data_IF_838579294722
#
_entry.id   IF_838579294722
#
_cell.length_a   1.000
_cell.length_b   1.000
_cell.length_c   1.000
_cell.angle_alpha   90.00
_cell.angle_beta   90.00
_cell.angle_gamma   90.00
#
_symmetry.space_group_name_H-M   'P 1'
#
loop_
_entity.id
_entity.type
_entity.pdbx_description
1 polymer ?
#
# COMPACT_ATOMS: atom_id res chain seq x y z
N UNK A 1 24.46 35.96 -31.57
CA UNK A 1 24.46 35.52 -30.62
C UNK A 1 26.07 35.38 -30.09
N UNK A 2 26.64 35.92 -29.40
CA UNK A 2 28.00 36.28 -28.94
C UNK A 2 28.77 35.16 -28.11
N UNK A 3 29.96 34.66 -28.16
CA UNK A 3 30.30 33.60 -27.74
C UNK A 3 30.36 33.50 -26.24
N UNK A 4 30.50 34.63 -25.36
CA UNK A 4 30.34 34.95 -24.14
C UNK A 4 28.86 34.58 -23.68
N UNK A 5 27.37 34.59 -24.25
CA UNK A 5 26.16 34.43 -24.13
C UNK A 5 26.34 32.36 -24.51
N UNK A 6 26.98 32.08 -25.31
CA UNK A 6 27.03 30.66 -25.61
C UNK A 6 27.63 29.78 -24.46
N UNK A 7 28.86 30.15 -24.16
CA UNK A 7 29.71 29.72 -22.61
C UNK A 7 28.96 29.68 -21.59
N UNK A 8 28.42 30.95 -21.27
CA UNK A 8 27.66 31.20 -20.49
C UNK A 8 25.86 30.07 -20.05
N UNK A 9 25.43 29.94 -21.19
CA UNK A 9 23.99 29.11 -21.42
C UNK A 9 25.08 27.89 -21.49
N UNK A 10 26.19 27.31 -21.52
CA UNK A 10 26.47 26.01 -21.78
C UNK A 10 27.12 25.35 -20.23
N UNK A 11 27.55 26.68 -19.44
CA UNK A 11 28.28 26.51 -18.22
C UNK A 11 26.38 26.67 -16.94
N UNK A 12 25.79 27.02 -17.65
CA UNK A 12 24.13 27.09 -16.80
C UNK A 12 23.72 25.52 -17.11
N UNK A 13 23.40 25.16 -18.33
CA UNK A 13 22.62 23.74 -18.39
C UNK A 13 23.95 23.22 -17.83
N UNK A 14 25.04 22.99 -17.63
CA UNK A 14 25.75 21.71 -17.21
C UNK A 14 25.74 21.83 -15.50
N UNK A 15 25.51 22.78 -14.61
CA UNK A 15 25.44 23.03 -13.23
C UNK A 15 23.37 22.63 -13.07
N UNK A 16 23.17 22.52 -14.02
CA UNK A 16 21.59 22.30 -13.65
C UNK A 16 21.83 20.56 -14.03
N UNK A 17 22.47 19.98 -14.97
CA UNK A 17 22.57 18.72 -15.31
C UNK A 17 22.47 18.05 -13.95
N UNK A 18 24.23 18.45 -13.47
CA UNK A 18 24.79 18.09 -12.36
C UNK A 18 23.92 17.90 -11.10
N UNK A 19 22.83 19.17 -10.40
CA UNK A 19 22.39 19.51 -9.88
C UNK A 19 21.37 18.25 -10.27
N UNK A 20 20.71 18.02 -10.77
CA UNK A 20 19.36 16.96 -11.56
C UNK A 20 20.04 15.58 -11.36
N UNK A 21 21.61 15.42 -11.53
CA UNK A 21 22.11 14.03 -11.28
C UNK A 21 22.34 13.81 -9.73
N UNK A 22 22.79 14.85 -9.24
CA UNK A 22 23.00 14.49 -7.56
C UNK A 22 21.47 14.32 -6.92
N UNK A 23 20.84 14.83 -7.03
CA UNK A 23 19.28 14.98 -6.36
C UNK A 23 18.39 13.10 -6.89
N UNK A 24 19.41 12.84 -8.47
CA UNK A 24 18.52 11.77 -8.65
C UNK A 24 19.28 10.66 -7.83
N UNK A 25 20.84 10.61 -7.80
CA UNK A 25 21.64 9.49 -6.85
C UNK A 25 21.51 9.38 -5.61
N UNK A 26 21.02 10.89 -5.05
CA UNK A 26 20.87 10.97 -3.29
C UNK A 26 19.34 10.27 -3.13
N UNK A 27 18.46 10.87 -3.90
CA UNK A 27 17.21 9.91 -3.78
C UNK A 27 16.93 8.91 -4.23
N UNK A 28 17.86 7.51 -4.63
CA UNK A 28 18.09 6.25 -5.26
C UNK A 28 18.61 5.83 -4.33
N UNK A 29 19.79 6.41 -3.44
CA UNK A 29 20.71 6.46 -2.51
C UNK A 29 19.87 5.68 -0.94
N UNK A 30 18.80 6.89 -0.26
CA UNK A 30 18.17 6.59 0.64
C UNK A 30 17.17 5.37 0.77
N UNK A 31 17.33 4.59 1.52
CA UNK A 31 16.18 3.45 2.22
C UNK A 31 15.27 4.41 1.46
N UNK A 32 13.98 4.06 0.21
CA UNK A 32 12.55 4.58 0.71
C UNK A 32 11.48 4.03 2.08
N UNK A 33 11.93 3.41 2.23
CA UNK A 33 11.57 2.77 3.90
C UNK A 33 12.67 1.91 4.76
N UNK A 34 12.60 1.76 6.20
CA UNK A 34 13.29 0.67 6.54
C UNK A 34 13.31 -0.83 6.00
N UNK A 35 14.15 -1.61 6.31
CA UNK A 35 13.85 -3.31 6.09
C UNK A 35 12.23 -3.58 6.49
N UNK A 36 11.72 -5.16 6.41
CA UNK A 36 10.15 -5.16 6.78
C UNK A 36 11.36 -5.90 8.28
N UNK A 37 10.03 -5.32 9.25
CA UNK A 37 10.22 -6.02 10.61
C UNK A 37 10.58 -7.68 10.87
N UNK A 38 11.76 -8.48 10.88
CA UNK A 38 11.98 -9.65 11.57
C UNK A 38 11.08 -10.59 11.98
N UNK A 39 10.07 -9.19 12.43
CA UNK A 39 9.08 -10.70 13.80
C UNK A 39 8.01 -11.07 13.32
N UNK A 40 7.85 -12.02 14.06
CA UNK A 40 6.80 -13.11 13.69
C UNK A 40 5.53 -13.08 14.78
N UNK A 41 4.44 -13.00 14.42
CA UNK A 41 2.98 -12.25 15.19
C UNK A 41 2.26 -13.70 15.83
N UNK A 42 2.61 -13.59 16.73
CA UNK A 42 2.40 -14.76 17.72
C UNK A 42 0.00 -15.20 17.45
N UNK A 43 -0.35 -16.08 16.74
CA UNK A 43 -1.47 -16.38 16.89
C UNK A 43 -2.27 -16.67 18.51
N UNK A 44 -3.17 -15.84 18.26
CA UNK A 44 -4.01 -16.28 20.08
C UNK A 44 -5.55 -16.52 19.29
N UNK A 45 -6.38 -16.57 20.22
CA UNK A 45 -7.60 -16.68 19.60
C UNK A 45 -8.21 -15.46 20.27
N UNK A 46 -7.75 -14.03 21.40
CA UNK A 46 -8.11 -12.94 21.31
C UNK A 46 -7.61 -12.08 20.40
N UNK A 47 -6.29 -12.46 19.82
CA UNK A 47 -6.40 -11.65 18.61
C UNK A 47 -6.59 -11.67 17.35
N UNK A 48 -7.38 -13.27 16.92
CA UNK A 48 -8.15 -13.68 15.76
C UNK A 48 -9.87 -12.60 16.06
N UNK A 49 -10.02 -12.91 17.17
CA UNK A 49 -11.35 -12.25 17.43
C UNK A 49 -11.57 -10.34 17.45
N UNK A 50 -10.31 -9.77 17.87
CA UNK A 50 -10.16 -8.35 17.34
C UNK A 50 -10.17 -7.94 16.24
N UNK A 51 -8.72 -9.19 15.59
CA UNK A 51 -8.57 -9.14 14.09
C UNK A 51 -9.61 -9.08 13.08
N UNK A 52 -10.90 -9.86 13.21
CA UNK A 52 -12.46 -10.09 12.85
C UNK A 52 -13.02 -8.58 12.45
N UNK A 53 -12.64 -8.19 13.61
CA UNK A 53 -13.58 -6.69 14.51
C UNK A 53 -12.76 -5.81 13.60
N UNK A 54 -12.03 -5.68 13.45
CA UNK A 54 -10.83 -4.59 13.01
C UNK A 54 -10.97 -4.33 11.30
N UNK A 55 -10.47 -6.09 10.87
CA UNK A 55 -10.55 -5.88 9.29
C UNK A 55 -11.97 -5.65 9.00
N UNK A 56 -13.49 -6.34 9.51
CA UNK A 56 -14.73 -6.55 8.81
C UNK A 56 -15.12 -4.57 9.42
N UNK A 57 -15.28 -4.16 10.66
CA UNK A 57 -16.01 -3.66 10.85
C UNK A 57 -15.12 -1.99 10.84
N UNK A 58 -14.27 -2.20 11.26
CA UNK A 58 -12.85 -0.40 11.78
C UNK A 58 -12.50 0.08 10.49
N UNK A 59 -11.69 -1.07 9.76
CA UNK A 59 -10.92 -0.76 8.75
C UNK A 59 -11.71 -1.27 7.47
N UNK A 60 -12.12 -2.01 7.16
CA UNK A 60 -13.70 -1.98 6.19
C UNK A 60 -12.68 -2.76 4.71
N UNK A 61 -11.39 -3.52 5.42
CA UNK A 61 -10.62 -4.11 4.18
C UNK A 61 -11.52 -5.09 3.05
N UNK A 62 -12.64 -5.19 3.39
CA UNK A 62 -13.24 -6.35 2.38
C UNK A 62 -13.86 -5.15 1.17
N UNK A 63 -14.02 -4.27 1.81
CA UNK A 63 -14.59 -2.99 0.56
C UNK A 63 -13.74 -2.95 -0.32
N UNK A 64 -12.01 -2.70 -0.51
CA UNK A 64 -11.22 -3.41 -0.95
C UNK A 64 -10.76 -4.03 -1.81
N UNK A 65 -10.64 -5.22 -0.99
CA UNK A 65 -10.10 -6.36 -1.27
C UNK A 65 -10.82 -7.82 -1.55
N UNK A 66 -12.25 -7.76 -1.64
CA UNK A 66 -13.18 -8.33 -2.29
C UNK A 66 -13.98 -7.95 -3.46
N UNK A 67 -14.59 -9.02 -3.80
CA UNK A 67 -15.67 -8.81 -4.95
C UNK A 67 -16.34 -8.12 -4.04
N UNK A 68 -17.55 -7.24 -4.99
CA UNK A 68 -18.49 -6.76 -4.32
C UNK A 68 -19.88 -6.85 -5.50
N UNK A 69 -20.95 -6.98 -4.66
CA UNK A 69 -22.35 -6.62 -5.57
C UNK A 69 -23.10 -5.30 -5.85
N UNK A 70 -22.33 -5.07 -7.00
CA UNK A 70 -22.74 -4.01 -7.05
C UNK A 70 -24.53 -3.24 -7.60
N UNK A 71 -25.18 -4.21 -7.73
CA UNK A 71 -26.56 -4.53 -8.08
C UNK A 71 -27.46 -4.41 -6.39
N UNK A 72 -26.79 -4.22 -5.37
CA UNK A 72 -26.81 -3.33 -4.05
C UNK A 72 -26.73 -2.29 -4.11
N UNK A 73 -27.87 -1.91 -3.05
CA UNK A 73 -27.14 -0.13 -2.39
C UNK A 73 -25.53 -0.37 -1.51
N UNK A 74 -24.69 0.28 -2.13
CA UNK A 74 -23.42 0.28 -1.11
C UNK A 74 -22.33 -0.74 -1.58
N UNK A 75 -22.75 -1.52 -2.57
CA UNK A 75 -21.96 -2.49 -3.50
C UNK A 75 -21.82 -3.47 -2.25
N UNK A 76 -22.39 -4.37 -1.74
CA UNK A 76 -21.37 -5.13 -0.51
C UNK A 76 -20.82 -5.67 -0.54
N UNK A 77 -19.87 -5.89 0.02
CA UNK A 77 -18.71 -7.13 -0.12
C UNK A 77 -19.41 -8.37 -0.20
N UNK A 78 -18.62 -9.25 -1.11
CA UNK A 78 -19.07 -10.94 -1.58
C UNK A 78 -17.68 -11.61 -0.31
N UNK A 79 -18.32 -12.77 0.40
CA UNK A 79 -17.49 -13.79 0.50
C UNK A 79 -17.10 -15.05 -0.94
N UNK A 80 -15.56 -15.34 -1.29
CA UNK A 80 -14.44 -15.15 0.00
C UNK A 80 -13.78 -13.68 0.54
N UNK A 81 -14.19 -13.34 1.65
CA UNK A 81 -13.33 -11.80 1.43
C UNK A 81 -11.72 -12.17 1.36
N UNK A 82 -10.66 -10.45 0.78
CA UNK A 82 -9.66 -11.22 1.24
C UNK A 82 -9.13 -11.14 -0.57
N UNK A 83 -10.13 -12.05 -0.96
CA UNK A 83 -9.64 -12.75 -2.80
C UNK A 83 -9.60 -11.43 -3.76
N UNK A 84 -9.13 -10.45 -3.26
CA UNK A 84 -8.89 -9.52 -4.32
C UNK A 84 -10.28 -8.87 -5.20
N UNK A 85 -9.95 -8.21 -6.58
CA UNK A 85 -11.04 -7.92 -7.21
C UNK A 85 -10.64 -6.98 -8.59
N UNK A 86 -11.06 -7.13 -9.30
CA UNK A 86 -10.99 -6.65 -10.61
C UNK A 86 -10.41 -5.11 -10.81
N UNK A 87 -9.09 -4.72 -11.70
CA UNK A 87 -8.97 -3.63 -11.86
C UNK A 87 -9.44 -2.70 -12.57
N UNK A 88 -9.26 -1.74 -11.99
CA UNK A 88 -10.06 -0.44 -12.05
C UNK A 88 -9.02 0.57 -13.61
N UNK A 89 -9.57 0.08 -14.93
CA UNK A 89 -8.75 1.43 -15.58
C UNK A 89 -9.70 2.08 -16.11
N UNK A 90 -8.60 3.15 -16.97
CA UNK A 90 -9.50 4.63 -17.52
C UNK A 90 -10.25 4.51 -18.78
N UNK A 91 -11.56 5.03 -18.92
CA UNK A 91 -12.24 4.48 -19.58
C UNK A 91 -12.89 3.03 -19.91
N UNK A 92 -12.56 2.39 -18.90
CA UNK A 92 -13.35 1.01 -18.59
C UNK A 92 -13.83 0.67 -17.33
N UNK A 93 -14.07 1.98 -16.82
CA UNK A 93 -15.14 2.40 -15.37
C UNK A 93 -16.62 1.36 -15.65
N UNK A 94 -16.07 0.30 -14.91
CA UNK A 94 -17.52 -0.05 -14.72
C UNK A 94 -18.30 0.42 -13.75
N UNK A 95 -17.55 1.60 -12.84
CA UNK A 95 -18.26 2.44 -12.13
C UNK A 95 -18.19 3.81 -12.34
N UNK A 96 -18.76 5.30 -12.19
CA UNK A 96 -18.86 5.98 -13.20
C UNK A 96 -17.64 7.29 -12.09
N UNK A 97 -17.75 8.12 -12.07
CA UNK A 97 -16.23 9.24 -12.03
C UNK A 97 -15.60 9.53 -10.99
N UNK A 98 -15.42 8.73 -10.17
CA UNK A 98 -15.20 8.88 -8.92
C UNK A 98 -14.20 7.94 -8.38
N UNK A 99 -14.29 6.02 -8.39
CA UNK A 99 -14.09 5.62 -8.21
C UNK A 99 -12.10 5.08 -8.29
N UNK A 100 -12.42 5.32 -9.56
CA UNK A 100 -10.61 5.70 -10.02
C UNK A 100 -9.56 7.03 -9.50
N UNK A 101 -10.67 7.73 -8.84
CA UNK A 101 -10.60 9.43 -8.34
C UNK A 101 -9.87 9.96 -9.74
N UNK A 102 -10.05 9.68 -11.03
CA UNK A 102 -8.94 9.93 -12.10
C UNK A 102 -7.05 9.53 -11.89
N UNK A 103 -7.16 8.76 -11.62
CA UNK A 103 -6.16 8.68 -11.35
C UNK A 103 -5.42 7.51 -12.97
N UNK A 104 -4.35 8.30 -13.31
CA UNK A 104 -4.16 7.62 -14.71
C UNK A 104 -3.37 5.98 -14.50
N UNK A 105 -3.63 5.31 -15.28
CA UNK A 105 -3.42 4.28 -14.89
C UNK A 105 -4.52 2.79 -14.56
N UNK A 106 -3.55 1.38 -14.08
CA UNK A 106 -4.43 0.57 -13.88
C UNK A 106 -4.65 0.23 -12.38
N UNK A 107 -5.68 0.43 -11.64
CA UNK A 107 -5.62 -0.09 -10.13
C UNK A 107 -5.90 -1.11 -10.35
N UNK A 108 -5.32 -2.21 -10.00
CA UNK A 108 -5.89 -3.14 -8.72
C UNK A 108 -5.93 -3.80 -7.58
N UNK A 109 -7.09 -3.86 -7.22
CA UNK A 109 -7.25 -4.69 -5.51
C UNK A 109 -6.83 -6.22 -5.12
N UNK A 110 -5.74 -5.95 -4.46
CA UNK A 110 -4.96 -7.24 -4.40
C UNK A 110 -5.76 -8.17 -3.28
N UNK A 111 -5.14 -9.24 -4.24
CA UNK A 111 -5.31 -10.41 -3.30
C UNK A 111 -4.82 -10.95 -1.68
N UNK A 112 -5.61 -10.97 -0.85
CA UNK A 112 -5.07 -10.11 0.60
C UNK A 112 -4.75 -12.13 1.29
N UNK A 113 -5.47 -12.86 0.81
CA UNK A 113 -6.03 -14.09 1.46
C UNK A 113 -4.14 -14.70 1.44
N UNK A 114 -4.41 -16.11 2.21
CA UNK A 114 -2.87 -16.79 2.56
C UNK A 114 -2.80 -17.57 1.52
N UNK A 115 -3.23 -17.35 0.28
CA UNK A 115 -2.87 -18.17 -0.89
C UNK A 115 -1.44 -17.57 -1.37
N UNK A 116 -0.72 -18.48 -2.89
CA UNK A 116 0.85 -18.21 -2.98
C UNK A 116 0.05 -16.81 -4.05
N UNK A 117 -0.77 -16.64 -4.58
CA UNK A 117 -1.13 -15.69 -5.74
C UNK A 117 -1.67 -13.96 -4.48
N UNK A 118 -1.65 -14.23 -3.48
CA UNK A 118 -1.84 -13.23 -2.15
C UNK A 118 -0.87 -12.97 -1.38
N UNK A 119 -0.98 -13.12 0.16
CA UNK A 119 0.60 -12.64 0.60
C UNK A 119 0.73 -13.83 1.40
N UNK A 120 0.53 -15.16 1.01
CA UNK A 120 1.06 -15.97 1.48
C UNK A 120 2.27 -16.83 1.83
N UNK A 121 3.08 -16.21 0.59
CA UNK A 121 4.76 -16.34 0.79
C UNK A 121 4.99 -15.10 1.86
N UNK A 122 4.38 -13.96 1.94
CA UNK A 122 4.85 -12.74 2.14
C UNK A 122 5.38 -13.30 4.21
N UNK A 123 6.26 -12.45 4.74
CA UNK A 123 6.62 -12.57 5.86
C UNK A 123 5.60 -11.80 7.08
N UNK A 124 5.11 -11.70 8.20
CA UNK A 124 4.89 -10.81 8.89
C UNK A 124 5.26 -9.37 8.94
N UNK A 125 6.18 -9.26 8.87
CA UNK A 125 6.97 -8.03 8.91
C UNK A 125 6.89 -7.25 7.78
N UNK A 126 6.48 -7.64 6.36
CA UNK A 126 6.14 -7.46 4.99
C UNK A 126 4.96 -7.40 5.08
N UNK A 127 3.77 -7.88 6.08
CA UNK A 127 2.40 -7.51 6.12
C UNK A 127 2.43 -6.32 6.52
N UNK A 128 3.08 -6.16 7.58
CA UNK A 128 3.14 -4.88 8.92
C UNK A 128 3.19 -3.71 8.25
N UNK A 129 4.49 -3.83 7.40
CA UNK A 129 5.29 -2.44 6.47
C UNK A 129 3.94 -2.14 5.69
N UNK A 130 3.38 -3.34 4.75
CA UNK A 130 2.69 -2.84 3.74
C UNK A 130 1.03 -2.16 4.36
N UNK A 131 0.67 -2.88 5.21
CA UNK A 131 -0.73 -2.10 6.20
C UNK A 131 -0.21 -0.86 6.50
N UNK A 132 0.72 -0.67 7.57
CA UNK A 132 0.95 0.39 8.37
C UNK A 132 2.15 1.58 7.15
N UNK A 133 2.64 1.36 7.15
CA UNK A 133 3.88 2.11 5.88
C UNK A 133 3.42 2.14 4.54
N UNK A 134 2.73 1.31 3.64
CA UNK A 134 2.04 1.41 2.47
C UNK A 134 3.10 1.08 1.31
N UNK A 135 3.96 0.01 1.94
CA UNK A 135 4.70 -0.35 0.88
C UNK A 135 4.75 -1.95 0.68
N UNK A 136 4.89 -2.12 -0.31
CA UNK A 136 4.88 -3.97 -0.19
C UNK A 136 6.01 -4.54 -0.39
N UNK A 137 6.17 -6.28 -0.40
CA UNK A 137 7.02 -6.86 -0.41
C UNK A 137 8.52 -6.34 -1.87
N UNK A 138 7.66 -5.65 -2.59
CA UNK A 138 8.60 -5.83 -3.39
C UNK A 138 9.46 -3.73 -3.73
N UNK A 139 8.93 -3.73 -2.26
CA UNK A 139 9.22 -1.83 -1.90
C UNK A 139 8.75 -1.12 -2.79
N UNK A 140 7.66 -0.97 -3.50
CA UNK A 140 6.92 -0.24 -4.33
C UNK A 140 6.02 0.48 -3.32
N UNK A 141 5.53 1.91 -3.37
CA UNK A 141 4.28 2.45 -2.28
C UNK A 141 3.09 2.42 -2.78
N UNK A 142 2.32 1.61 -2.15
CA UNK A 142 0.66 1.39 -2.24
C UNK A 142 0.08 2.61 -2.03
N UNK A 143 0.47 3.63 -1.56
CA UNK A 143 -0.10 4.97 -1.36
C UNK A 143 -0.07 5.55 -2.91
N UNK A 144 -1.47 6.48 -2.89
CA UNK A 144 -3.22 6.72 -2.07
C UNK A 144 -3.48 5.48 -2.13
N UNK A 145 -4.06 4.54 -2.78
CA UNK A 145 -4.91 3.44 -2.81
C UNK A 145 -5.02 3.22 -1.52
N UNK A 146 -4.17 2.37 -1.05
CA UNK A 146 -3.95 1.64 0.06
C UNK A 146 -4.32 2.77 1.03
N UNK A 147 -4.58 3.18 2.22
CA UNK A 147 -4.24 4.02 3.39
C UNK A 147 -3.94 4.08 4.33
N UNK A 148 -2.81 3.77 3.90
CA UNK A 148 -1.35 3.53 5.17
C UNK A 148 -1.48 4.40 6.04
N UNK A 149 -1.53 5.70 5.64
CA UNK A 149 -1.64 7.14 6.40
C UNK A 149 -2.61 6.95 7.52
N UNK A 150 -3.64 6.36 7.52
CA UNK A 150 -4.57 6.08 8.92
C UNK A 150 -3.99 4.98 9.30
N UNK A 151 -3.52 3.99 8.65
CA UNK A 151 -3.54 2.64 9.66
C UNK A 151 -2.25 2.18 10.17
N UNK A 152 -1.17 3.70 10.04
CA UNK A 152 0.25 3.84 10.62
C UNK A 152 -0.02 4.04 12.14
N UNK A 153 -1.47 4.47 12.64
CA UNK A 153 -2.16 5.11 13.80
C UNK A 153 -2.07 3.50 14.55
N UNK A 154 -2.53 2.55 13.96
CA UNK A 154 -2.99 1.09 14.76
C UNK A 154 -2.09 1.06 16.19
N UNK A 155 -2.28 0.67 16.89
CA UNK A 155 -1.37 0.06 17.79
C UNK A 155 -0.36 -1.13 17.44
N UNK A 156 0.13 -1.69 17.63
CA UNK A 156 0.86 -2.46 17.35
C UNK A 156 -0.21 -4.08 17.85
N UNK A 157 -0.35 -3.71 18.74
CA UNK A 157 -1.73 -5.00 19.10
C UNK A 157 -2.49 -5.12 17.87
N UNK A 158 -3.09 -4.25 17.84
CA UNK A 158 -4.72 -3.74 16.41
C UNK A 158 -3.74 -4.32 15.10
N UNK A 159 -2.59 -4.14 15.17
CA UNK A 159 -1.87 -4.31 13.68
C UNK A 159 -1.51 -5.98 13.70
N UNK A 160 -1.03 -6.62 14.88
CA UNK A 160 -0.93 -7.97 15.11
C UNK A 160 -2.15 -8.79 15.23
N UNK A 161 -3.39 -8.29 15.27
CA UNK A 161 -4.43 -8.63 15.21
C UNK A 161 -5.05 -8.99 14.01
N UNK A 162 -5.14 -7.72 13.49
CA UNK A 162 -5.39 -7.75 11.83
C UNK A 162 -4.52 -8.99 11.31
N UNK A 163 -3.24 -8.63 11.28
CA UNK A 163 -2.21 -9.23 10.74
C UNK A 163 -2.74 -10.99 11.05
N UNK A 164 -2.94 -11.70 12.30
CA UNK A 164 -3.61 -12.75 12.64
C UNK A 164 -5.20 -13.31 12.17
N UNK A 165 -6.07 -12.06 12.29
CA UNK A 165 -6.87 -12.46 11.13
C UNK A 165 -6.86 -12.86 9.78
N UNK A 166 -6.29 -11.96 9.25
CA UNK A 166 -6.26 -11.76 7.61
C UNK A 166 -5.29 -13.41 7.28
N UNK A 167 -4.48 -13.94 8.01
CA UNK A 167 -3.48 -15.35 7.61
C UNK A 167 -4.59 -16.61 8.16
N UNK A 168 -5.84 -16.29 8.26
CA UNK A 168 -6.64 -17.57 8.95
C UNK A 168 -7.92 -17.06 7.82
N UNK A 169 -8.08 -16.12 6.66
CA UNK A 169 -8.27 -16.12 5.91
C UNK A 169 -8.73 -16.91 4.76
N UNK A 170 -9.55 -17.43 4.15
CA UNK A 170 -9.71 -18.75 3.16
C UNK A 170 -9.11 -18.50 1.95
N UNK A 171 -8.13 -19.51 1.59
CA UNK A 171 -6.85 -18.95 0.71
C UNK A 171 -7.91 -18.80 -0.74
N UNK A 172 -7.74 -17.93 -1.40
CA UNK A 172 -8.36 -17.56 -2.30
C UNK A 172 -7.33 -17.58 -3.77
N UNK A 173 -7.31 -18.57 -4.76
CA UNK A 173 -6.33 -18.66 -6.09
C UNK A 173 -7.03 -17.44 -6.85
N UNK A 174 -6.34 -15.71 -7.25
CA UNK A 174 -7.02 -15.13 -8.03
C UNK A 174 -5.76 -14.50 -8.37
N UNK A 175 -4.81 -14.38 -9.02
CA UNK A 175 -3.82 -14.01 -9.60
C UNK A 175 -4.39 -12.43 -10.32
N UNK A 176 -3.97 -11.61 -9.92
CA UNK A 176 -4.06 -10.25 -10.29
C UNK A 176 -2.58 -9.59 -11.17
N UNK A 177 -3.26 -8.91 -12.13
CA UNK A 177 -2.20 -8.05 -12.68
C UNK A 177 -1.78 -7.10 -11.31
N UNK A 178 -0.18 -6.35 -12.17
CA UNK A 178 0.15 -5.36 -10.96
C UNK A 178 -0.82 -4.32 -11.14
N UNK A 179 -0.37 -3.57 -10.35
CA UNK A 179 -0.98 -2.00 -10.68
C UNK A 179 0.06 -0.84 -11.26
N UNK A 180 -0.64 -0.47 -12.24
CA UNK A 180 0.61 0.53 -12.85
C UNK A 180 -0.20 1.71 -12.65
N UNK A 181 0.73 2.48 -12.24
CA UNK A 181 0.29 4.11 -12.03
C UNK A 181 1.21 5.05 -13.26
N UNK A 182 0.84 5.59 -14.02
CA UNK A 182 1.48 6.34 -14.99
C UNK A 182 2.16 7.35 -14.75
N UNK A 183 2.92 7.93 -15.30
CA UNK A 183 4.22 9.08 -15.10
C UNK A 183 3.29 10.42 -14.89
N UNK A 184 3.95 11.54 -14.18
CA UNK A 184 4.60 11.36 -13.37
C UNK A 184 4.12 10.53 -11.87
N UNK A 185 2.75 10.47 -11.32
CA UNK A 185 2.08 10.55 -10.38
C UNK A 185 3.26 9.14 -9.69
N UNK A 186 3.23 7.80 -10.37
CA UNK A 186 4.45 7.02 -9.90
C UNK A 186 5.34 7.02 -9.20
N UNK A 187 6.46 8.03 -9.74
CA UNK A 187 7.37 8.70 -9.35
C UNK A 187 7.00 8.94 -7.90
N UNK A 188 6.34 10.33 -8.13
CA UNK A 188 5.98 11.11 -6.27
C UNK A 188 5.55 9.96 -5.49
N UNK A 189 4.63 9.47 -5.87
CA UNK A 189 3.69 8.29 -4.85
C UNK A 189 5.43 8.02 -4.24
N UNK A 190 5.93 7.62 -4.85
CA UNK A 190 7.89 6.68 -4.03
C UNK A 190 8.55 7.62 -2.80
N UNK A 191 7.60 9.19 -2.85
CA UNK A 191 8.26 10.16 -1.58
C UNK A 191 7.10 10.02 -0.73
N UNK A 192 6.24 9.22 -0.44
CA UNK A 192 4.96 9.28 0.38
C UNK A 192 4.70 8.46 1.59
N UNK A 193 5.54 7.12 1.18
CA UNK A 193 5.73 6.42 2.46
C UNK A 193 6.88 7.06 3.48
N UNK A 194 6.46 6.78 4.98
CA UNK A 194 7.27 6.95 5.45
C UNK A 194 7.69 5.97 6.82
N UNK A 195 8.94 5.61 7.29
CA UNK A 195 8.97 4.52 8.02
C UNK A 195 8.49 4.83 9.42
N UNK A 196 7.44 3.78 9.98
CA UNK A 196 7.31 3.86 11.27
C UNK A 196 8.54 4.69 12.52
N UNK A 197 8.30 5.12 13.43
CA UNK A 197 9.09 5.45 14.67
C UNK A 197 9.57 4.06 15.07
N UNK A 198 10.30 4.26 15.59
CA UNK A 198 11.18 3.04 16.37
C UNK A 198 10.35 2.40 17.78
N UNK A 199 9.69 3.60 18.31
CA UNK A 199 8.98 3.08 19.34
C UNK A 199 7.67 2.55 18.72
N UNK A 200 7.42 1.58 20.07
CA UNK A 200 5.79 1.03 19.99
C UNK A 200 4.72 1.77 19.95
N UNK A 201 4.02 1.38 19.16
CA UNK A 201 2.58 2.45 19.01
C UNK A 201 1.56 1.83 20.00
N UNK A 202 1.80 2.45 21.29
CA UNK A 202 1.12 2.26 22.32
C UNK A 202 -0.28 1.94 22.13
N UNK A 203 -1.56 1.09 22.49
CA UNK A 203 -2.95 0.97 22.21
C UNK A 203 -2.73 2.21 23.11
N UNK A 204 -3.99 2.83 23.54
CA UNK A 204 -4.93 3.72 24.37
C UNK A 204 -5.44 2.73 25.83
N UNK A 205 -5.60 1.53 25.34
CA UNK A 205 -6.49 0.99 26.58
C UNK A 205 -5.63 -0.17 27.02
N UNK A 206 -4.48 0.32 27.36
CA UNK A 206 -3.73 -0.33 28.49
C UNK A 206 -3.54 -0.19 29.85
N UNK A 207 -5.23 -0.18 30.61
CA UNK A 207 -5.19 -0.21 31.53
C UNK A 207 -7.00 -0.02 32.16
N UNK A 208 -7.47 -1.26 32.09
CA UNK A 208 -8.36 -1.87 33.01
C UNK A 208 -8.30 -3.39 32.36
#
# INVERSE_FOLDING_TARGET
>A
MGTFLRKFLAILVLLILVVVLAITVYFSWLPRSAAPSAETVEFTPARLARGDYLFNAVLGCPVCHSERDFSQFGAPPLPPFGGGRVCMEPGKEVFGPAVAGGLPGTICFRNITPHASGIGTWSDGEILRAMREGIDHDGNALFPIMPAYIYRHLSDEDAHSVLTYVRQLDPVDNPLPDTEVNFPLNWLMRLLPRPLPMNPTRSPMGNT
#
